data_IF_037079378685
#
_entry.id   IF_037079378685
#
_cell.length_a   1.000
_cell.length_b   1.000
_cell.length_c   1.000
_cell.angle_alpha   90.00
_cell.angle_beta   90.00
_cell.angle_gamma   90.00
#
_symmetry.space_group_name_H-M   'P 1'
#
loop_
_entity.id
_entity.type
_entity.pdbx_description
1 polymer ?
#
# COMPACT_ATOMS: atom_id res chain seq x y z
N UNK A 1 26.78 -33.05 -26.92
CA UNK A 1 25.44 -32.86 -26.47
C UNK A 1 25.12 -34.46 -25.73
N UNK A 2 25.32 -33.98 -24.69
CA UNK A 2 24.24 -35.74 -23.48
C UNK A 2 22.80 -35.48 -24.07
N UNK A 3 22.55 -36.59 -24.35
CA UNK A 3 21.09 -37.29 -25.14
C UNK A 3 19.76 -36.87 -24.05
N UNK A 4 19.28 -36.03 -24.93
CA UNK A 4 17.90 -35.77 -24.06
C UNK A 4 16.91 -37.44 -24.15
N UNK A 5 17.00 -37.37 -22.91
CA UNK A 5 16.42 -38.98 -22.66
C UNK A 5 14.35 -38.41 -23.00
N UNK A 6 14.09 -39.43 -24.00
CA UNK A 6 13.10 -39.31 -24.43
C UNK A 6 12.03 -39.84 -22.95
N UNK A 7 11.98 -38.46 -22.72
CA UNK A 7 11.31 -38.84 -20.94
C UNK A 7 9.49 -39.01 -21.26
N UNK A 8 8.99 -40.10 -21.71
CA UNK A 8 7.85 -40.92 -21.42
C UNK A 8 7.19 -42.34 -20.99
N UNK A 9 7.87 -41.93 -19.91
CA UNK A 9 7.79 -43.78 -18.92
C UNK A 9 6.74 -42.86 -18.01
N UNK A 10 5.89 -44.11 -17.63
CA UNK A 10 4.80 -43.77 -16.49
C UNK A 10 5.21 -43.58 -15.03
N UNK A 11 6.38 -43.79 -14.65
CA UNK A 11 7.49 -43.53 -13.44
C UNK A 11 7.54 -42.37 -13.39
N UNK A 12 8.38 -42.06 -14.69
CA UNK A 12 8.78 -40.48 -14.29
C UNK A 12 8.32 -39.53 -14.45
N UNK A 13 7.06 -39.11 -14.42
CA UNK A 13 5.78 -38.15 -14.24
C UNK A 13 5.76 -38.51 -12.94
N UNK A 14 5.36 -39.58 -11.90
CA UNK A 14 5.14 -38.99 -10.42
C UNK A 14 6.66 -39.12 -9.51
N UNK A 15 7.43 -39.36 -10.21
CA UNK A 15 8.86 -39.22 -9.68
C UNK A 15 8.94 -37.54 -9.43
N UNK A 16 8.76 -36.51 -10.77
CA UNK A 16 9.16 -35.33 -10.48
C UNK A 16 8.28 -34.74 -10.22
N UNK A 17 6.58 -35.03 -9.82
CA UNK A 17 5.77 -34.50 -9.25
C UNK A 17 6.00 -34.47 -8.20
N UNK A 18 6.32 -35.43 -7.55
CA UNK A 18 6.78 -36.09 -5.98
C UNK A 18 7.79 -34.71 -5.65
N UNK A 19 8.65 -34.71 -6.54
CA UNK A 19 9.87 -34.29 -6.29
C UNK A 19 9.87 -32.73 -6.41
N UNK A 20 8.63 -31.66 -6.65
CA UNK A 20 8.18 -30.61 -7.31
C UNK A 20 7.30 -30.42 -6.56
N UNK A 21 6.58 -31.62 -5.99
CA UNK A 21 5.32 -31.16 -5.07
C UNK A 21 5.57 -29.90 -3.77
N UNK A 22 6.37 -30.24 -3.39
CA UNK A 22 7.34 -29.88 -2.25
C UNK A 22 7.55 -27.88 -2.48
N UNK A 23 8.61 -27.96 -3.55
CA UNK A 23 8.60 -26.73 -4.04
C UNK A 23 7.26 -25.95 -4.75
N UNK A 24 6.66 -26.73 -5.40
CA UNK A 24 5.14 -26.23 -6.19
C UNK A 24 4.01 -25.24 -4.68
N UNK A 25 4.51 -26.37 -3.41
CA UNK A 25 3.68 -25.66 -2.55
C UNK A 25 4.10 -24.46 -1.59
N UNK A 26 5.73 -24.79 -1.74
CA UNK A 26 6.13 -23.27 -1.01
C UNK A 26 5.75 -22.18 -2.27
N UNK A 27 5.90 -21.79 -3.35
CA UNK A 27 6.02 -21.22 -4.39
C UNK A 27 4.42 -20.84 -4.03
N UNK A 28 3.28 -21.84 -4.03
CA UNK A 28 1.61 -20.98 -3.72
C UNK A 28 1.74 -20.53 -2.43
N UNK A 29 2.75 -20.54 -1.25
CA UNK A 29 2.78 -20.38 -0.33
C UNK A 29 2.89 -18.45 -0.54
N UNK A 30 4.50 -18.71 -1.23
CA UNK A 30 5.14 -17.61 -1.10
C UNK A 30 3.86 -16.74 -2.34
N UNK A 31 3.59 -17.11 -3.06
CA UNK A 31 2.67 -16.04 -4.24
C UNK A 31 1.87 -15.46 -3.17
N UNK A 32 1.06 -16.30 -2.25
CA UNK A 32 0.17 -15.55 -1.59
C UNK A 32 0.55 -14.33 -0.88
N UNK A 33 1.84 -14.71 0.04
CA UNK A 33 2.71 -13.86 1.13
C UNK A 33 2.77 -12.43 0.28
N UNK A 34 3.40 -13.01 -0.77
CA UNK A 34 3.87 -11.64 -1.85
C UNK A 34 2.32 -10.48 -2.14
N UNK A 35 1.43 -11.67 -2.67
CA UNK A 35 0.01 -10.65 -2.88
C UNK A 35 -0.54 -9.72 -1.70
N UNK A 36 -0.05 -10.11 -0.54
CA UNK A 36 -0.83 -9.88 0.51
C UNK A 36 0.15 -8.81 0.98
N UNK A 37 1.28 -8.73 1.09
CA UNK A 37 2.52 -7.88 1.16
C UNK A 37 2.66 -6.72 0.40
N UNK A 38 1.99 -7.07 -1.64
CA UNK A 38 1.81 -5.69 -2.24
C UNK A 38 0.54 -4.75 -1.73
N UNK A 39 -0.56 -5.18 -1.19
CA UNK A 39 -1.47 -4.78 -0.90
C UNK A 39 -1.27 -4.13 0.90
N UNK A 40 -0.54 -4.49 1.78
CA UNK A 40 -0.25 -3.53 2.94
C UNK A 40 0.96 -2.70 2.72
N UNK A 41 1.94 -2.66 1.75
CA UNK A 41 2.89 -1.21 0.79
C UNK A 41 1.69 -0.84 0.13
N UNK A 42 0.51 -1.01 -0.38
CA UNK A 42 -0.27 0.11 -1.15
C UNK A 42 -1.02 0.86 -0.08
N UNK A 43 -1.48 0.18 0.93
CA UNK A 43 -2.04 0.81 2.32
C UNK A 43 -1.14 1.53 2.62
N UNK A 44 0.40 1.25 2.72
CA UNK A 44 1.07 1.93 3.79
C UNK A 44 1.82 3.27 2.93
N UNK A 45 1.65 3.44 1.79
CA UNK A 45 1.97 4.24 1.13
C UNK A 45 0.62 5.36 1.21
N UNK A 46 -0.80 4.74 1.03
CA UNK A 46 -1.59 5.90 1.44
C UNK A 46 -1.84 7.05 3.07
N UNK A 47 -1.04 5.67 3.25
CA UNK A 47 -1.39 6.18 5.22
C UNK A 47 -0.70 6.97 5.07
N UNK A 48 0.68 7.07 4.93
CA UNK A 48 1.80 8.28 4.68
C UNK A 48 1.80 9.56 3.80
N UNK A 49 1.64 9.17 2.90
CA UNK A 49 0.76 10.43 2.25
C UNK A 49 -0.37 11.15 3.19
N UNK A 50 -1.19 10.38 3.58
CA UNK A 50 -2.17 11.06 4.67
C UNK A 50 -1.73 11.69 6.00
N UNK A 51 -0.58 11.30 6.52
CA UNK A 51 0.15 11.53 8.07
C UNK A 51 0.77 13.27 7.14
N UNK A 52 1.42 12.81 5.87
CA UNK A 52 1.90 14.03 5.62
C UNK A 52 0.99 15.30 5.49
N UNK A 53 -0.08 14.93 4.70
CA UNK A 53 -1.30 15.75 4.66
C UNK A 53 -1.85 16.64 6.06
N UNK A 54 -2.02 15.71 7.08
CA UNK A 54 -2.33 16.04 8.09
C UNK A 54 -1.57 17.02 9.17
N UNK A 55 -0.16 16.64 8.64
CA UNK A 55 1.20 17.71 9.29
C UNK A 55 0.79 18.96 8.76
N UNK A 56 0.87 18.92 7.25
CA UNK A 56 0.39 20.62 6.68
C UNK A 56 -0.49 20.99 6.46
N UNK A 57 -1.53 20.00 7.02
CA UNK A 57 -3.30 21.10 6.90
C UNK A 57 -3.38 21.56 8.90
N UNK A 58 -2.54 20.77 9.38
CA UNK A 58 -2.17 21.02 11.06
C UNK A 58 -1.14 22.66 11.23
N UNK A 59 -0.40 22.82 10.38
CA UNK A 59 0.58 23.49 10.14
C UNK A 59 -0.24 24.93 9.70
N UNK A 60 -1.34 24.86 8.79
CA UNK A 60 -2.17 26.14 8.62
C UNK A 60 -3.29 26.47 9.76
N UNK A 61 -3.67 25.59 10.00
CA UNK A 61 -4.61 25.81 11.19
C UNK A 61 -4.07 26.28 12.05
N UNK A 62 -2.60 26.05 12.91
CA UNK A 62 -1.49 26.57 13.89
C UNK A 62 -1.60 28.12 13.47
N UNK A 63 -1.14 28.31 12.13
CA UNK A 63 -0.17 29.72 11.70
C UNK A 63 -2.18 30.43 11.65
N UNK A 64 -2.95 29.63 11.41
CA UNK A 64 -4.12 30.62 11.42
C UNK A 64 -4.41 31.04 12.65
N UNK A 65 -4.24 30.43 13.54
CA UNK A 65 -4.67 30.86 15.36
C UNK A 65 -3.75 32.10 15.85
N UNK A 66 -2.51 31.88 15.33
CA UNK A 66 -1.64 32.95 15.42
C UNK A 66 -2.10 33.88 14.87
N UNK A 67 -2.94 34.50 13.86
CA UNK A 67 -2.85 35.65 13.36
C UNK A 67 -4.11 36.24 14.28
N UNK A 68 -3.95 38.05 14.29
CA UNK A 68 -5.10 38.39 14.64
C UNK A 68 -6.33 38.59 13.97
N UNK A 69 -7.73 39.01 14.44
CA UNK A 69 -9.03 38.33 13.97
C UNK A 69 -9.54 39.42 12.96
N UNK A 70 -8.27 40.84 12.98
CA UNK A 70 -8.73 41.53 11.74
C UNK A 70 -7.93 41.62 10.47
N UNK A 71 -6.93 40.38 10.72
CA UNK A 71 -5.96 40.29 9.68
C UNK A 71 -6.94 38.62 8.63
N UNK A 72 -6.79 39.58 7.17
CA UNK A 72 -7.58 38.88 6.56
C UNK A 72 -7.13 37.82 6.39
N UNK A 73 -5.51 37.19 5.89
CA UNK A 73 -5.04 36.07 6.31
C UNK A 73 -5.73 34.94 7.21
N UNK A 74 -6.02 35.35 7.91
CA UNK A 74 -6.62 34.31 9.08
C UNK A 74 -7.81 33.13 8.21
N UNK A 75 -8.95 33.65 7.72
CA UNK A 75 -9.93 32.68 7.24
C UNK A 75 -9.09 32.35 6.10
N UNK A 76 -8.60 32.91 5.75
CA UNK A 76 -8.04 32.39 4.38
C UNK A 76 -7.08 30.86 4.57
N UNK A 77 -6.22 31.06 5.76
CA UNK A 77 -5.27 29.72 6.39
C UNK A 77 -6.62 29.21 6.90
N UNK A 78 -7.25 29.42 7.54
CA UNK A 78 -8.57 28.34 8.33
C UNK A 78 -9.45 27.33 6.77
N UNK A 79 -9.44 28.07 6.57
CA UNK A 79 -10.05 27.77 4.95
C UNK A 79 -9.17 26.50 4.33
N UNK A 80 -8.19 26.35 4.27
CA UNK A 80 -6.99 25.53 3.79
C UNK A 80 -6.72 24.32 4.55
N UNK A 81 -6.45 25.15 5.75
CA UNK A 81 -6.60 23.72 6.98
C UNK A 81 -7.82 23.11 6.95
N UNK A 82 -9.10 23.24 6.76
CA UNK A 82 -10.47 22.79 6.72
C UNK A 82 -9.93 22.00 5.12
N UNK A 83 -9.98 22.31 4.26
CA UNK A 83 -10.18 21.91 2.67
C UNK A 83 -8.90 20.92 2.80
N UNK A 84 -7.91 20.94 3.28
CA UNK A 84 -6.49 19.43 3.66
C UNK A 84 -7.37 18.80 4.73
N UNK A 85 -7.91 19.07 5.57
CA UNK A 85 -8.45 18.08 6.65
C UNK A 85 -9.41 17.04 5.51
N UNK A 86 -10.58 17.70 4.82
CA UNK A 86 -11.52 16.98 3.90
C UNK A 86 -10.90 16.37 3.33
N UNK A 87 -9.69 16.57 2.07
CA UNK A 87 -8.67 15.71 1.33
C UNK A 87 -8.26 14.76 2.11
N UNK A 88 -7.45 15.07 3.29
CA UNK A 88 -7.07 14.22 4.29
C UNK A 88 -8.28 12.69 4.81
N UNK A 89 -9.69 13.43 5.09
CA UNK A 89 -10.36 11.43 5.48
C UNK A 89 -11.10 11.31 4.06
N UNK A 90 -11.02 11.81 3.07
CA UNK A 90 -10.82 10.68 1.46
C UNK A 90 -9.93 9.67 1.74
N UNK A 91 -9.06 10.25 2.03
CA UNK A 91 -7.64 9.51 1.54
C UNK A 91 -7.74 8.11 2.60
N UNK A 92 -7.85 8.49 3.75
CA UNK A 92 -8.27 7.64 4.90
C UNK A 92 -9.03 6.73 4.59
N UNK A 93 -10.23 7.10 4.50
CA UNK A 93 -11.32 6.02 3.63
C UNK A 93 -10.57 5.26 2.94
N UNK A 94 -10.40 5.72 1.61
CA UNK A 94 -9.77 5.00 0.74
C UNK A 94 -8.74 3.90 1.11
N UNK A 95 -7.79 3.96 1.98
CA UNK A 95 -7.00 3.38 2.47
C UNK A 95 -7.54 2.38 3.41
N UNK A 96 -8.59 2.33 4.11
CA UNK A 96 -9.63 1.73 4.86
C UNK A 96 -10.54 0.40 4.08
N UNK A 97 -10.66 1.29 2.48
CA UNK A 97 -11.62 0.13 1.67
C UNK A 97 -10.85 -0.56 0.65
N UNK A 98 -9.39 -0.13 0.26
CA UNK A 98 -8.55 -1.02 -0.20
C UNK A 98 -7.87 -2.23 0.38
#
# INVERSE_FOLDING_TARGET
MVASVERDSYWDSTYYDELYASSDKLYAEAEKEFAAADLAYAKEAVLQLTMLLAAVGLAFAAYASMLKEENRLRPFFTILAIAMLAINISQFLKAFSL
#
